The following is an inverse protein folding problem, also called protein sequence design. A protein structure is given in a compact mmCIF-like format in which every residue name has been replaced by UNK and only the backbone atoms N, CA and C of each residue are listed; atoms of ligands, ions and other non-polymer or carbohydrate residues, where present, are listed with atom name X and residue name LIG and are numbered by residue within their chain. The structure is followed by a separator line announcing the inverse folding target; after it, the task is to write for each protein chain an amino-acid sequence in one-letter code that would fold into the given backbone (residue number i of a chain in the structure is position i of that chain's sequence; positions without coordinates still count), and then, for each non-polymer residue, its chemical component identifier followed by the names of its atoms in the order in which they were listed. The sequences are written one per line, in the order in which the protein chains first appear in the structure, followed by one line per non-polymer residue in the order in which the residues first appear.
data_IF_051244015652
#
_entry.id   IF_051244015652
#
_cell.length_a   1.000
_cell.length_b   1.000
_cell.length_c   1.000
_cell.angle_alpha   90.00
_cell.angle_beta   90.00
_cell.angle_gamma   90.00
#
_symmetry.space_group_name_H-M   'P 1'
#
loop_
_entity.id
_entity.type
_entity.pdbx_description
1 polymer ?
#
# COMPACT_ATOMS: atom_id res chain seq x y z
N UNK A 1 16.22 -2.04 5.48
CA UNK A 1 17.35 -0.66 4.92
C UNK A 1 17.02 0.93 5.93
N UNK A 2 17.94 0.84 7.00
CA UNK A 2 17.66 2.87 7.46
C UNK A 2 17.39 3.30 6.76
N UNK A 3 15.86 4.14 6.55
CA UNK A 3 15.77 5.14 5.49
C UNK A 3 16.31 6.35 6.38
N UNK A 4 16.49 6.45 7.17
CA UNK A 4 16.56 7.75 8.13
C UNK A 4 18.39 8.30 7.73
N UNK A 5 18.86 7.35 7.17
CA UNK A 5 20.11 8.10 7.03
C UNK A 5 20.18 8.98 5.34
N UNK A 6 19.47 8.72 4.52
CA UNK A 6 19.10 8.87 3.45
C UNK A 6 19.18 10.69 2.86
N UNK A 7 19.86 10.85 2.61
CA UNK A 7 19.41 12.52 1.74
C UNK A 7 17.47 12.37 1.32
N UNK A 8 17.25 13.82 1.40
CA UNK A 8 16.19 13.68 0.88
C UNK A 8 16.10 13.92 -0.83
N UNK A 9 17.05 13.88 -1.40
CA UNK A 9 17.11 13.89 -2.92
C UNK A 9 17.45 12.02 -3.05
N UNK A 10 17.55 11.13 -2.31
CA UNK A 10 18.04 9.88 -2.27
C UNK A 10 16.43 9.41 -2.31
N UNK A 11 15.97 9.54 -1.37
CA UNK A 11 14.47 9.52 -0.66
C UNK A 11 13.65 9.10 -1.60
N UNK A 12 13.86 10.69 -2.37
CA UNK A 12 12.63 10.65 -3.47
C UNK A 12 13.22 9.49 -5.10
N UNK A 13 14.01 9.12 -4.64
CA UNK A 13 14.74 7.99 -6.11
C UNK A 13 14.12 6.61 -5.36
N UNK A 14 13.86 6.77 -4.19
CA UNK A 14 13.15 5.61 -3.72
C UNK A 14 12.24 5.05 -4.06
N UNK A 15 11.90 3.70 -4.58
CA UNK A 15 10.45 3.30 -4.46
C UNK A 15 9.69 3.06 -3.22
N UNK A 16 8.31 3.73 -3.64
CA UNK A 16 7.75 3.48 -2.30
C UNK A 16 7.20 2.07 -2.06
N UNK A 17 7.45 0.69 -2.56
CA UNK A 17 7.97 -0.29 -2.07
C UNK A 17 8.72 -1.08 -1.36
N UNK A 18 9.69 -0.29 -1.46
CA UNK A 18 11.02 -0.66 -0.81
C UNK A 18 10.97 -0.04 0.58
N UNK A 19 10.38 1.38 0.78
CA UNK A 19 10.11 1.85 1.85
C UNK A 19 9.11 1.51 3.15
N UNK A 20 7.74 0.84 2.13
CA UNK A 20 7.15 -0.29 2.74
C UNK A 20 7.92 -1.56 3.55
N UNK A 21 8.57 -1.93 2.42
CA UNK A 21 9.53 -3.25 3.29
C UNK A 21 10.28 -2.69 4.35
N UNK A 22 10.72 -1.85 4.72
CA UNK A 22 11.49 -1.99 5.34
C UNK A 22 10.78 -1.57 6.82
N UNK A 23 9.46 -0.55 6.42
CA UNK A 23 8.42 -0.03 7.65
C UNK A 23 7.81 -1.60 8.02
N UNK A 24 7.12 -2.23 7.39
CA UNK A 24 7.27 -3.19 8.22
C UNK A 24 7.85 -4.15 8.72
N UNK A 25 9.27 -4.03 8.42
CA UNK A 25 10.12 -4.75 9.04
C UNK A 25 10.87 -4.62 10.14
N UNK A 26 10.51 -3.61 10.17
CA UNK A 26 11.06 -2.23 11.60
C UNK A 26 10.12 -2.32 12.59
N UNK A 27 8.54 -2.30 12.30
CA UNK A 27 7.44 -2.14 13.02
C UNK A 27 7.05 -4.12 13.11
N UNK A 28 7.57 -4.61 12.51
CA UNK A 28 7.18 -6.14 13.03
C UNK A 28 5.29 -6.59 13.02
N UNK A 29 4.73 -5.65 12.55
CA UNK A 29 3.34 -6.21 13.15
C UNK A 29 3.01 -5.72 11.79
N UNK A 30 1.16 -6.42 11.60
CA UNK A 30 0.53 -6.09 9.96
C UNK A 30 -0.28 -4.75 10.37
N UNK A 31 -0.55 -3.87 9.26
CA UNK A 31 -0.69 -2.28 9.05
C UNK A 31 -1.34 -2.06 8.26
N UNK A 32 -2.43 -1.42 8.51
CA UNK A 32 -3.22 -1.05 7.03
C UNK A 32 -2.97 -0.43 6.10
N UNK A 33 -3.38 -0.79 5.33
CA UNK A 33 -3.38 0.28 3.93
C UNK A 33 -3.00 1.70 4.21
N UNK A 34 -3.55 1.97 4.66
CA UNK A 34 -4.00 3.43 4.68
C UNK A 34 -2.90 3.99 5.69
N UNK A 35 -2.72 3.50 6.92
CA UNK A 35 -1.10 3.72 7.64
C UNK A 35 -0.21 3.58 7.10
N UNK A 36 -0.24 2.52 6.30
CA UNK A 36 1.60 2.53 5.29
C UNK A 36 1.43 3.64 4.64
N UNK A 37 0.08 3.74 3.42
CA UNK A 37 0.27 5.05 2.81
C UNK A 37 0.97 5.64 3.66
N UNK A 38 0.28 6.47 4.83
CA UNK A 38 1.14 7.88 5.90
C UNK A 38 1.85 7.60 6.12
N UNK A 39 2.57 6.17 6.62
CA UNK A 39 3.99 5.91 7.39
C UNK A 39 5.13 6.64 6.24
N UNK A 40 4.57 5.88 4.78
CA UNK A 40 5.53 5.99 3.54
C UNK A 40 5.83 7.67 3.23
N UNK A 41 4.51 8.21 3.11
CA UNK A 41 4.43 9.87 3.19
C UNK A 41 5.23 11.13 3.73
N UNK A 42 5.27 10.01 4.98
CA UNK A 42 6.33 10.88 6.35
C UNK A 42 7.64 10.37 6.02
N UNK A 43 8.17 9.57 5.47
CA UNK A 43 9.60 8.75 5.21
C UNK A 43 9.75 9.60 4.13
N UNK A 44 8.93 9.48 3.26
CA UNK A 44 9.46 10.16 1.55
C UNK A 44 9.59 11.86 1.93
N UNK A 45 8.82 12.41 2.66
CA UNK A 45 8.44 13.46 2.76
C UNK A 45 7.28 14.08 1.94
N UNK A 46 6.30 13.32 0.90
CA UNK A 46 5.75 13.68 -0.24
C UNK A 46 4.54 14.60 0.38
N UNK A 47 4.04 15.45 -0.41
CA UNK A 47 2.62 16.14 -0.13
C UNK A 47 1.12 15.16 -0.72
N UNK A 48 0.41 15.49 -0.05
CA UNK A 48 -0.90 14.47 -0.05
C UNK A 48 -1.44 14.44 -2.01
N UNK A 49 -1.33 15.23 -2.76
CA UNK A 49 -1.05 15.58 -4.11
C UNK A 49 -0.39 14.50 -4.61
N UNK A 50 1.26 14.42 -4.38
CA UNK A 50 2.19 13.57 -5.12
C UNK A 50 1.23 12.11 -4.66
N UNK A 51 1.29 11.60 -3.01
CA UNK A 51 1.00 10.59 -3.02
C UNK A 51 -0.35 9.99 -3.65
N UNK A 52 -1.58 11.01 -3.85
CA UNK A 52 -2.49 10.44 -4.59
C UNK A 52 -2.19 10.18 -6.04
N UNK A 53 -1.51 10.97 -6.42
CA UNK A 53 -0.90 10.33 -7.79
C UNK A 53 -0.27 9.44 -8.10
N UNK A 54 0.85 8.85 -7.32
CA UNK A 54 1.21 7.88 -7.32
C UNK A 54 0.26 6.12 -6.41
N UNK A 55 -0.59 6.71 -5.28
CA UNK A 55 -1.17 5.76 -4.83
C UNK A 55 -1.97 4.35 -5.69
N UNK A 56 -2.34 4.38 -7.08
CA UNK A 56 -2.61 3.66 -7.59
C UNK A 56 -1.60 2.81 -8.03
N UNK A 57 -0.54 3.32 -8.54
CA UNK A 57 0.92 2.16 -8.98
C UNK A 57 1.09 1.63 -7.77
N UNK A 58 1.60 2.76 -6.52
CA UNK A 58 1.74 1.85 -5.43
C UNK A 58 0.94 0.86 -5.16
N UNK A 59 -1.02 0.71 -5.18
CA UNK A 59 -1.28 -0.66 -4.98
C UNK A 59 -0.94 -1.69 -5.72
N UNK A 60 -0.94 -1.56 -7.27
CA UNK A 60 -0.60 -1.91 -8.32
C UNK A 60 0.56 -2.65 -7.36
N UNK A 61 1.77 -2.53 -7.23
CA UNK A 61 3.13 -2.86 -7.09
C UNK A 61 3.03 -3.76 -5.72
N UNK A 62 2.47 -3.28 -4.93
CA UNK A 62 2.09 -3.98 -3.45
C UNK A 62 1.18 -5.63 -3.81
N UNK A 63 0.14 -5.63 -4.79
CA UNK A 63 0.07 -6.61 -4.88
C UNK A 63 0.12 -7.74 -6.33
N UNK A 64 1.02 -7.23 -7.20
CA UNK A 64 1.95 -7.87 -7.53
C UNK A 64 3.58 -8.44 -6.78
N UNK A 65 4.21 -7.84 -5.73
CA UNK A 65 4.65 -7.89 -4.79
C UNK A 65 5.11 -9.39 -3.93
N UNK A 66 5.65 -10.37 -4.24
CA UNK A 66 5.18 -11.48 -3.53
C UNK A 66 6.20 -11.78 -2.01
N UNK A 67 6.56 -10.24 -1.83
CA UNK A 67 7.03 -10.36 -0.47
C UNK A 67 5.65 -9.88 0.23
N UNK A 68 4.69 -9.26 -0.03
CA UNK A 68 3.87 -8.61 1.14
C UNK A 68 2.36 -9.79 0.89
N UNK A 69 2.04 -9.70 2.08
CA UNK A 69 0.79 -10.61 2.06
C UNK A 69 -0.78 -9.86 2.75
N UNK A 70 -1.77 -9.85 2.32
CA UNK A 70 -2.97 -8.91 2.66
C UNK A 70 -3.45 -10.76 4.08
N UNK A 71 -4.13 -10.02 5.02
CA UNK A 71 -3.94 -10.70 6.31
C UNK A 71 -5.72 -10.74 5.93
N UNK A 72 -6.33 -10.02 5.37
CA UNK A 72 -7.97 -9.68 5.65
C UNK A 72 -7.70 -8.21 6.18
N UNK A 73 -8.94 -7.91 6.17
CA UNK A 73 -9.51 -6.15 6.35
C UNK A 73 -8.48 -5.00 5.66
N UNK A 74 -8.02 -5.26 5.09
CA UNK A 74 -6.92 -4.37 4.13
C UNK A 74 -5.77 -4.38 5.06
N UNK A 75 -5.06 -5.25 5.73
CA UNK A 75 -4.30 -5.14 6.45
C UNK A 75 -2.82 -6.31 5.87
N UNK A 76 -1.73 -5.55 5.87
CA UNK A 76 -0.50 -5.65 5.04
C UNK A 76 0.25 -6.50 6.21
N UNK A 77 1.43 -7.38 5.70
CA UNK A 77 2.44 -7.78 6.67
C UNK A 77 3.26 -8.18 5.44
N UNK A 78 4.85 -8.45 5.81
CA UNK A 78 5.39 -9.21 5.49
C UNK A 78 5.17 -11.50 4.95
N UNK A 79 5.09 -11.33 4.21
CA UNK A 79 5.21 -12.99 3.78
C UNK A 79 6.36 -13.88 4.53
N UNK A 80 7.33 -13.80 4.88
CA UNK A 80 8.49 -13.79 5.89
C UNK A 80 8.30 -14.13 7.26
N UNK A 81 7.15 -13.70 6.98
CA UNK A 81 6.01 -13.88 9.01
C UNK A 81 5.87 -15.01 9.14
N UNK A 82 5.03 -15.57 7.66
CA UNK A 82 4.11 -16.89 8.08
C UNK A 82 4.49 -17.88 6.93
N UNK A 83 4.76 -19.12 7.73
CA UNK A 83 5.25 -20.23 6.88
C UNK A 83 4.53 -20.66 5.72
N UNK A 84 4.90 -20.93 4.97
CA UNK A 84 4.84 -21.05 3.79
C UNK A 84 3.37 -21.82 3.33
N UNK A 85 2.98 -23.06 4.52
CA UNK A 85 1.84 -23.84 4.39
C UNK A 85 0.83 -23.03 4.79
N UNK A 86 0.68 -22.18 5.81
CA UNK A 86 -0.18 -20.98 6.06
C UNK A 86 -0.64 -20.02 4.82
N UNK A 87 0.00 -19.33 4.08
CA UNK A 87 -0.20 -18.70 3.00
C UNK A 87 -0.76 -19.08 1.77
N UNK A 88 -0.57 -20.33 1.53
CA UNK A 88 -1.40 -21.19 0.26
C UNK A 88 -3.00 -21.60 0.68
N UNK A 89 -3.45 -21.44 2.10
CA UNK A 89 -5.01 -21.64 2.69
C UNK A 89 -5.27 -20.05 2.17
N UNK A 90 -4.75 -19.34 2.50
CA UNK A 90 -5.46 -17.59 2.19
C UNK A 90 -5.59 -17.62 1.10
N UNK A 91 -5.31 -17.64 -0.28
CA UNK A 91 -5.57 -17.21 -1.45
C UNK A 91 -6.18 -17.93 -1.83
N UNK A 92 -6.22 -19.06 -2.14
CA UNK A 92 -7.76 -19.77 -2.21
C UNK A 92 -8.97 -19.74 -1.99
N UNK A 93 -10.06 -19.24 -1.98
CA UNK A 93 -11.52 -19.13 -1.71
C UNK A 93 -11.84 -20.03 -1.14
N UNK A 94 -12.25 -19.98 -0.07
CA UNK A 94 -12.46 -20.88 1.18
C UNK A 94 -13.53 -21.49 0.46
N UNK A 95 -13.68 -22.85 -0.11
CA UNK A 95 -15.04 -23.66 -0.61
C UNK A 95 -16.30 -23.22 0.83
N UNK A 96 -16.71 -22.49 0.22
CA UNK A 96 -18.41 -22.47 0.75
C UNK A 96 -19.22 -23.62 0.89
N UNK A 97 -19.46 -24.70 2.13
CA UNK A 97 -20.24 -25.47 2.27
C UNK A 97 -21.29 -25.31 1.41
N UNK A 98 -21.82 -26.18 -0.11
CA UNK A 98 -22.68 -26.32 -0.41
C UNK A 98 -24.05 -26.87 0.33
N UNK A 99 -25.19 -26.14 0.70
CA UNK A 99 -26.07 -26.62 1.36
C UNK A 99 -26.51 -27.92 0.44
N UNK A 100 -26.73 -28.94 1.13
CA UNK A 100 -27.02 -30.56 0.35
C UNK A 100 -28.65 -29.92 -0.06
N UNK A 101 -29.23 -29.69 -0.95
CA UNK A 101 -31.13 -29.93 -0.94
C UNK A 101 -30.91 -31.26 -0.52
N UNK A 102 -32.04 -31.70 0.07
CA UNK A 102 -32.07 -32.82 0.94
C UNK A 102 -33.51 -33.22 -0.10
N UNK A 103 -32.74 -34.06 -1.35
CA UNK A 103 -34.35 -34.84 -1.94
C UNK A 103 -34.49 -35.53 -1.75
N UNK A 104 -35.97 -35.75 -1.49
CA UNK A 104 -37.13 -36.78 -0.92
C UNK A 104 -37.43 -37.50 -2.48
N UNK A 105 -36.87 -38.92 -1.88
CA UNK A 105 -36.79 -40.18 -2.90
C UNK A 105 -38.61 -39.64 -3.36
N UNK A 106 -38.67 -39.60 -4.69
CA UNK A 106 -39.74 -40.78 -5.16
C UNK A 106 -39.17 -40.57 -6.84
N UNK A 107 -39.16 -42.00 -7.48
CA UNK A 107 -38.39 -42.37 -8.52
C UNK A 107 -38.94 -42.23 -10.02
N UNK A 108 -37.57 -41.25 -10.78
CA UNK A 108 -38.20 -42.30 -12.50
C UNK A 108 -37.09 -41.83 -13.12
N UNK A 109 -36.98 -42.23 -13.82
CA UNK A 109 -35.97 -42.87 -14.99
C UNK A 109 -35.51 -41.97 -15.91
N UNK A 110 -34.24 -42.15 -16.77
CA UNK A 110 -33.73 -41.48 -18.09
C UNK A 110 -32.95 -40.34 -17.83
N UNK A 111 -31.41 -40.35 -18.30
CA UNK A 111 -30.75 -39.84 -18.68
C UNK A 111 -31.29 -38.45 -19.71
N UNK A 112 -30.48 -37.19 -19.06
CA UNK A 112 -30.10 -36.09 -20.30
C UNK A 112 -28.65 -35.88 -19.70
N UNK A 113 -27.51 -36.29 -20.52
CA UNK A 113 -26.20 -35.50 -20.65
C UNK A 113 -26.81 -34.57 -21.24
N UNK A 114 -27.14 -33.12 -20.90
CA UNK A 114 -26.78 -31.93 -21.01
C UNK A 114 -26.09 -31.05 -21.00
N UNK A 115 -24.46 -31.23 -20.97
CA UNK A 115 -23.45 -30.08 -21.25
C UNK A 115 -24.13 -28.61 -21.69
N UNK A 116 -24.88 -28.04 -20.87
CA UNK A 116 -25.37 -26.51 -21.47
C UNK A 116 -24.73 -25.59 -20.16
N UNK A 117 -23.74 -24.82 -20.87
CA UNK A 117 -23.61 -23.54 -20.05
C UNK A 117 -24.47 -22.87 -19.98
N UNK A 118 -24.96 -22.87 -18.17
CA UNK A 118 -25.49 -22.16 -17.51
C UNK A 118 -24.85 -20.68 -17.31
N UNK A 119 -24.72 -20.22 -18.26
CA UNK A 119 -24.74 -18.10 -18.05
C UNK A 119 -26.00 -17.88 -17.86
N UNK A 120 -26.54 -18.04 -16.44
CA UNK A 120 -27.57 -16.26 -16.44
C UNK A 120 -27.67 -16.61 -14.81
N UNK A 121 -27.36 -15.38 -14.24
CA UNK A 121 -28.13 -14.78 -13.53
C UNK A 121 -27.22 -13.19 -13.33
N UNK A 122 -27.77 -13.01 -14.81
CA UNK A 122 -27.97 -11.75 -15.10
C UNK A 122 -29.06 -10.82 -14.58
N UNK A 123 -29.14 -10.83 -13.25
CA UNK A 123 -30.23 -9.84 -12.22
C UNK A 123 -30.04 -8.37 -13.07
N UNK A 124 -30.54 -8.03 -14.15
CA UNK A 124 -30.92 -6.63 -14.48
C UNK A 124 -31.92 -6.09 -13.42
N UNK A 125 -32.02 -5.75 -12.05
CA UNK A 125 -32.71 -5.41 -11.47
C UNK A 125 -32.39 -4.07 -11.57
N UNK A 126 -33.02 -3.09 -12.83
CA UNK A 126 -32.95 -1.60 -12.94
C UNK A 126 -34.35 -0.82 -12.42
N UNK A 127 -34.41 -0.87 -11.30
CA UNK A 127 -35.23 0.33 -10.91
C UNK A 127 -34.44 1.21 -9.57
N UNK A 128 -34.71 2.34 -9.80
CA UNK A 128 -34.01 3.94 -9.53
C UNK A 128 -34.47 4.22 -8.03
N UNK A 129 -33.12 4.30 -7.08
CA UNK A 129 -33.75 5.50 -6.43
C UNK A 129 -32.49 6.10 -6.08
N UNK A 130 -32.09 7.68 -6.04
CA UNK A 130 -30.95 8.79 -6.27
C UNK A 130 -30.99 9.26 -4.76
N UNK A 131 -29.92 9.05 -4.03
CA UNK A 131 -29.01 9.30 -3.17
C UNK A 131 -27.70 9.63 -2.79
N UNK A 132 -27.40 10.31 -4.06
CA UNK A 132 -26.21 10.53 -3.79
C UNK A 132 -25.82 11.61 -3.28
N UNK A 133 -26.31 12.41 -2.06
CA UNK A 133 -26.02 12.79 -1.05
C UNK A 133 -24.53 13.39 -1.16
N UNK A 134 -23.87 14.63 -2.21
CA UNK A 134 -23.54 15.50 -2.24
C UNK A 134 -22.27 15.58 -1.03
N UNK A 135 -21.14 14.89 -1.03
CA UNK A 135 -20.06 14.87 -0.16
C UNK A 135 -19.07 15.75 -0.89
N UNK A 136 -19.67 17.12 -1.46
CA UNK A 136 -18.93 18.37 -1.46
C UNK A 136 -19.09 19.08 -1.05
N UNK A 137 -19.95 19.29 0.16
CA UNK A 137 -20.71 20.22 1.21
C UNK A 137 -20.38 20.26 2.53
N UNK A 138 -19.44 19.36 2.83
CA UNK A 138 -18.93 19.71 4.28
C UNK A 138 -17.41 20.42 4.53
N UNK A 139 -17.27 20.84 3.83
CA UNK A 139 -16.10 21.89 3.61
C UNK A 139 -16.15 22.98 3.13
N UNK A 140 -17.02 23.67 3.19
CA UNK A 140 -17.74 25.13 3.04
C UNK A 140 -18.33 25.25 4.59
N UNK A 141 -17.36 25.80 5.18
CA UNK A 141 -17.83 26.88 6.15
C UNK A 141 -16.69 26.75 7.77
N UNK A 142 -15.73 27.28 7.43
CA UNK A 142 -15.09 28.17 8.22
C UNK A 142 -14.14 29.28 7.77
N UNK A 143 -15.01 30.20 7.16
CA UNK A 143 -14.95 31.63 7.32
C UNK A 143 -14.45 31.75 8.15
N UNK A 144 -12.99 32.87 8.56
CA UNK A 144 -12.54 33.91 9.41
C UNK A 144 -11.58 34.31 9.69
N UNK A 145 -10.51 34.35 8.63
CA UNK A 145 -9.53 36.38 8.98
C UNK A 145 -8.46 35.59 9.93
N UNK A 146 -7.07 35.60 9.24
CA UNK A 146 -6.34 36.55 9.17
C UNK A 146 -5.18 37.21 8.28
N UNK A 147 -5.31 38.13 8.21
CA UNK A 147 -3.54 38.76 7.11
C UNK A 147 -3.06 38.08 7.30
N UNK A 148 -1.50 38.74 6.37
CA UNK A 148 -0.23 39.25 7.10
C UNK A 148 0.63 37.79 7.01
N UNK A 149 1.54 37.66 5.65
CA UNK A 149 2.84 37.13 5.80
C UNK A 149 3.19 38.06 4.47
N UNK A 150 3.57 39.30 3.76
CA UNK A 150 4.40 40.07 3.31
C UNK A 150 6.09 39.80 3.15
N UNK A 151 6.74 39.54 2.14
CA UNK A 151 7.95 39.94 1.77
C UNK A 151 9.11 39.21 2.63
N UNK A 152 9.49 38.13 1.61
CA UNK A 152 10.93 38.14 1.45
C UNK A 152 11.41 37.48 -0.07
N UNK A 153 11.46 38.78 -0.51
CA UNK A 153 13.11 38.42 -1.58
C UNK A 153 14.05 37.88 -1.40
N UNK A 154 14.27 36.97 -2.44
CA UNK A 154 15.45 37.74 -3.21
C UNK A 154 16.73 38.12 -2.77
N UNK A 155 17.70 37.35 -3.35
CA UNK A 155 19.11 36.89 -3.00
C UNK A 155 19.93 36.10 -2.30
N UNK A 156 20.56 35.36 -2.04
CA UNK A 156 21.62 35.16 -2.21
C UNK A 156 22.45 33.60 -3.06
N UNK A 157 23.08 34.44 -3.67
CA UNK A 157 24.18 33.92 -4.47
C UNK A 157 25.30 33.74 -4.17
N UNK A 158 26.47 32.74 -3.84
CA UNK A 158 27.87 32.41 -3.54
C UNK A 158 27.84 31.90 -1.55
N UNK A 159 28.27 30.75 -2.03
CA UNK A 159 29.44 30.50 -1.47
C UNK A 159 30.26 29.32 -2.17
N UNK A 160 31.80 29.64 -2.60
CA UNK A 160 32.62 28.63 -2.95
C UNK A 160 32.48 27.33 -2.45
N UNK A 161 32.85 26.60 -4.33
CA UNK A 161 33.76 25.39 -3.91
C UNK A 161 35.21 25.65 -2.98
N UNK A 162 35.14 24.38 -2.15
CA UNK A 162 36.18 24.34 -0.88
C UNK A 162 36.91 22.74 -1.08
N UNK A 163 37.34 22.45 -1.88
CA UNK A 163 38.41 21.21 -2.43
C UNK A 163 39.11 21.08 -1.11
N UNK A 164 38.59 19.75 -0.44
CA UNK A 164 39.94 19.45 1.15
C UNK A 164 39.76 17.84 0.54
N UNK A 165 41.08 17.01 -0.09
CA UNK A 165 41.79 16.43 -0.32
C UNK A 165 41.93 15.34 0.90
N UNK A 166 42.23 13.81 0.38
CA UNK A 166 41.98 12.83 0.83
C UNK A 166 43.41 12.76 1.60
N UNK A 167 43.48 12.50 2.86
CA UNK A 167 44.66 12.26 3.67
C UNK A 167 44.41 10.78 3.67
N UNK A 168 44.78 10.01 2.98
CA UNK A 168 45.38 8.41 3.47
C UNK A 168 46.72 8.31 3.66
N UNK A 169 46.38 7.72 5.46
CA UNK A 169 47.45 7.55 6.37
C UNK A 169 46.71 5.79 6.22
N UNK A 170 47.73 5.24 6.18
CA UNK A 170 48.01 3.94 6.38
C UNK A 170 48.58 3.48 7.60
N UNK A 171 47.62 1.70 8.17
CA UNK A 171 49.02 1.69 8.60
C UNK A 171 49.84 1.73 10.01
N UNK A 172 49.32 1.26 11.16
CA UNK A 172 50.20 0.41 12.12
C UNK A 172 49.50 -0.25 13.12
N UNK A 173 49.66 -1.66 12.95
CA UNK A 173 49.53 -2.84 13.59
C UNK A 173 50.00 -2.80 14.90
N UNK A 174 49.94 -2.47 16.60
CA UNK A 174 50.62 -3.65 17.56
C UNK A 174 49.81 -4.26 18.18
N UNK A 175 49.99 -5.68 18.52
CA UNK A 175 49.92 -6.36 19.98
C UNK A 175 50.14 -5.88 20.98
N UNK A 176 49.54 -6.98 21.66
CA UNK A 176 49.42 -7.28 23.29
C UNK A 176 48.63 -5.93 23.96
N UNK A 177 48.12 -7.12 25.04
CA UNK A 177 47.89 -8.17 25.87
C UNK A 177 46.77 -8.88 26.09
#
# INVERSE_FOLDING_TARGET
MDFKQYSPEELKECSMIEVVHSVLGDKKQATTFNELVQEIAQVLGLSQEQVNAKIAQFYTDLNIDGRFINLGENRWGLRSWYPYEQIDEEILPQPKPKKKRKVEEDGFDDYIEEDEDDFDDVDGNEDEDDDVEDLDKVLEDEDGDDDDLDDLDDDEDDFAEEELEYDETEEEEEEEL
#
